data_IF_496832372341
#
_entry.id   IF_496832372341
#
_cell.length_a   1.000
_cell.length_b   1.000
_cell.length_c   1.000
_cell.angle_alpha   90.00
_cell.angle_beta   90.00
_cell.angle_gamma   90.00
#
_symmetry.space_group_name_H-M   'P 1'
#
loop_
_entity.id
_entity.type
_entity.pdbx_description
1 polymer ?
#
# COMPACT_ATOMS: atom_id res chain seq x y z
N UNK A 1 11.10 -62.05 42.86
CA UNK A 1 11.69 -61.11 41.82
C UNK A 1 11.16 -61.03 40.37
N UNK A 2 10.29 -60.90 40.29
CA UNK A 2 9.91 -60.74 38.76
C UNK A 2 8.54 -59.89 38.29
N UNK A 3 7.74 -59.20 39.21
CA UNK A 3 6.76 -58.46 38.84
C UNK A 3 6.83 -56.89 38.19
N UNK A 4 8.30 -56.35 38.08
CA UNK A 4 8.14 -55.05 38.38
C UNK A 4 8.15 -54.96 36.30
N UNK A 5 8.67 -55.59 35.60
CA UNK A 5 9.45 -55.13 34.45
C UNK A 5 8.07 -55.15 33.00
N UNK A 6 6.89 -55.89 33.36
CA UNK A 6 6.18 -56.12 32.68
C UNK A 6 4.81 -54.80 32.25
N UNK A 7 5.09 -53.94 33.81
CA UNK A 7 4.16 -52.66 33.70
C UNK A 7 4.86 -51.31 33.05
N UNK A 8 6.27 -51.36 32.89
CA UNK A 8 6.78 -50.29 31.95
C UNK A 8 7.12 -50.65 30.82
N UNK A 9 6.30 -51.80 29.87
CA UNK A 9 6.58 -51.63 28.36
C UNK A 9 5.43 -51.25 27.86
N UNK A 10 4.07 -51.52 28.56
CA UNK A 10 2.66 -51.27 27.78
C UNK A 10 2.92 -49.28 28.20
N UNK A 11 3.29 -48.82 29.28
CA UNK A 11 3.59 -47.16 29.21
C UNK A 11 4.57 -46.64 28.06
N UNK A 12 5.45 -47.51 27.90
CA UNK A 12 6.42 -46.94 27.11
C UNK A 12 5.75 -46.82 25.18
N UNK A 13 5.08 -47.86 25.31
CA UNK A 13 4.48 -47.99 23.46
C UNK A 13 3.31 -46.89 23.63
N UNK A 14 2.74 -46.39 24.27
CA UNK A 14 1.60 -45.47 24.66
C UNK A 14 1.84 -44.24 24.51
N UNK A 15 3.72 -43.92 24.89
CA UNK A 15 3.83 -42.64 25.01
C UNK A 15 4.49 -42.09 23.73
N UNK A 16 4.93 -43.53 23.30
CA UNK A 16 5.24 -43.08 21.37
C UNK A 16 4.02 -43.26 20.45
N UNK A 17 2.95 -43.55 20.75
CA UNK A 17 1.87 -43.33 19.91
C UNK A 17 1.66 -42.27 19.96
N UNK A 18 1.23 -41.47 21.20
CA UNK A 18 0.46 -40.06 21.69
C UNK A 18 1.42 -39.58 20.74
N UNK A 19 2.61 -39.62 21.00
CA UNK A 19 3.72 -38.44 20.43
C UNK A 19 3.81 -38.18 18.72
N UNK A 20 3.52 -40.27 18.25
CA UNK A 20 3.40 -40.13 16.79
C UNK A 20 2.33 -39.19 16.15
N UNK A 21 0.29 -39.68 17.12
CA UNK A 21 -0.58 -39.04 16.67
C UNK A 21 -0.36 -37.70 16.30
N UNK A 22 -0.01 -36.98 17.88
CA UNK A 22 0.45 -35.37 17.80
C UNK A 22 1.08 -34.85 16.74
N UNK A 23 2.22 -35.80 16.52
CA UNK A 23 2.91 -35.24 15.01
C UNK A 23 2.55 -35.77 13.84
N UNK A 24 1.48 -36.19 13.52
CA UNK A 24 0.66 -36.51 12.69
C UNK A 24 -0.48 -35.59 12.71
N UNK A 25 -1.12 -35.42 13.16
CA UNK A 25 -1.93 -33.82 13.61
C UNK A 25 -1.34 -32.64 13.22
N UNK A 26 0.02 -32.74 13.70
CA UNK A 26 0.86 -31.65 12.98
C UNK A 26 1.34 -31.47 11.71
N UNK A 27 1.41 -32.56 10.90
CA UNK A 27 1.94 -32.64 9.71
C UNK A 27 0.55 -32.60 8.86
N UNK A 28 -0.62 -32.91 9.33
CA UNK A 28 -1.92 -32.87 9.01
C UNK A 28 -2.05 -31.38 9.39
N UNK A 29 -1.66 -30.47 8.78
CA UNK A 29 -1.99 -28.98 9.13
C UNK A 29 -4.05 -28.63 8.33
N UNK A 30 -4.48 -28.31 8.89
CA UNK A 30 -5.84 -28.26 8.68
C UNK A 30 -6.21 -27.78 6.87
N UNK A 31 -7.22 -28.58 6.78
CA UNK A 31 -7.50 -28.96 5.17
C UNK A 31 -7.38 -27.40 4.18
N UNK A 32 -6.21 -26.96 3.78
CA UNK A 32 -5.70 -26.25 2.90
C UNK A 32 -6.94 -25.60 1.61
N UNK A 33 -7.67 -26.67 1.64
CA UNK A 33 -8.68 -26.61 0.44
C UNK A 33 -9.53 -25.60 0.70
N UNK A 34 -10.13 -25.64 2.15
CA UNK A 34 -11.17 -25.01 2.88
C UNK A 34 -10.73 -23.50 3.26
N UNK A 35 -9.37 -23.07 3.25
CA UNK A 35 -8.73 -21.66 2.93
C UNK A 35 -8.91 -20.65 1.82
N UNK A 36 -8.55 -22.23 0.65
CA UNK A 36 -8.55 -21.35 -0.72
C UNK A 36 -9.65 -21.41 -1.43
N UNK A 37 -10.75 -21.70 -0.97
CA UNK A 37 -12.15 -21.55 -1.62
C UNK A 37 -12.72 -19.90 -0.72
N UNK A 38 -12.36 -19.54 0.43
CA UNK A 38 -12.60 -18.55 1.19
C UNK A 38 -11.84 -17.48 0.72
N UNK A 39 -10.61 -17.15 0.51
CA UNK A 39 -9.86 -15.93 -0.23
C UNK A 39 -10.31 -15.21 -1.37
N UNK A 40 -10.97 -15.99 -2.55
CA UNK A 40 -11.53 -14.78 -3.35
C UNK A 40 -12.80 -14.35 -3.36
N UNK A 41 -13.36 -14.49 -2.03
CA UNK A 41 -14.71 -14.47 -1.52
C UNK A 41 -14.77 -13.15 -0.46
N UNK A 42 -13.49 -13.38 0.53
CA UNK A 42 -12.83 -12.04 1.46
C UNK A 42 -12.22 -11.24 0.55
N UNK A 43 -11.41 -11.33 -0.58
CA UNK A 43 -10.67 -9.97 -1.41
C UNK A 43 -11.97 -9.71 -1.71
N UNK A 44 -12.78 -10.25 -2.56
CA UNK A 44 -13.79 -9.48 -3.19
C UNK A 44 -14.67 -8.69 -2.05
N UNK A 45 -14.97 -9.28 -1.04
CA UNK A 45 -15.93 -8.40 0.01
C UNK A 45 -15.13 -7.37 0.42
N UNK A 46 -13.69 -7.12 0.35
CA UNK A 46 -12.47 -6.46 1.26
C UNK A 46 -12.23 -5.14 -0.10
N UNK A 47 -12.86 -5.30 -1.39
CA UNK A 47 -12.76 -4.31 -2.26
C UNK A 47 -13.52 -3.00 -1.73
N UNK A 48 -14.86 -3.50 -1.16
CA UNK A 48 -15.96 -2.28 -0.83
C UNK A 48 -15.25 -1.42 0.18
N UNK A 49 -14.25 -1.46 1.28
CA UNK A 49 -13.53 -1.03 2.47
C UNK A 49 -12.91 0.19 1.67
N UNK A 50 -12.29 -0.95 0.38
CA UNK A 50 -11.28 -0.05 0.18
C UNK A 50 -11.40 1.02 -1.45
N UNK A 51 -12.65 1.13 -1.58
CA UNK A 51 -13.08 1.96 -2.68
C UNK A 51 -13.74 2.79 -1.68
N UNK A 52 -14.30 3.02 -0.89
CA UNK A 52 -14.74 3.99 0.14
C UNK A 52 -13.33 5.15 1.09
N UNK A 53 -12.33 3.96 1.03
CA UNK A 53 -11.32 4.68 1.65
C UNK A 53 -10.81 5.35 0.46
N UNK A 54 -10.36 4.91 -1.13
CA UNK A 54 -9.90 5.57 -1.95
C UNK A 54 -10.76 6.93 -2.37
N UNK A 55 -12.58 6.38 -2.21
CA UNK A 55 -13.16 7.76 -2.42
C UNK A 55 -13.21 9.33 -1.15
N UNK A 56 -13.01 8.88 0.04
CA UNK A 56 -12.75 9.70 1.47
C UNK A 56 -11.36 10.37 1.09
N UNK A 57 -10.71 8.89 0.53
CA UNK A 57 -8.60 10.31 -0.04
C UNK A 57 -9.03 11.34 -0.82
N UNK A 58 -9.19 10.66 -2.03
CA UNK A 58 -9.77 11.77 -3.42
C UNK A 58 -10.57 13.02 -2.90
N UNK A 59 -11.43 12.43 -1.96
CA UNK A 59 -12.54 13.72 -1.79
C UNK A 59 -12.20 15.20 -0.77
N UNK A 60 -11.36 14.70 0.25
CA UNK A 60 -10.25 15.19 1.21
C UNK A 60 -9.61 16.22 0.86
N UNK A 61 -8.90 16.40 -0.40
CA UNK A 61 -8.21 17.31 -1.19
C UNK A 61 -6.88 17.35 -0.58
N UNK A 62 -6.32 17.19 0.76
CA UNK A 62 -5.36 16.92 1.45
C UNK A 62 -4.36 16.00 1.39
N UNK A 63 -4.14 14.92 0.54
CA UNK A 63 -3.27 14.17 0.51
C UNK A 63 -2.58 14.37 -1.11
N UNK A 64 -1.27 14.20 -0.91
CA UNK A 64 -0.04 14.05 -1.90
C UNK A 64 -0.71 13.72 -3.52
N UNK A 65 -0.36 14.03 -4.17
CA UNK A 65 -0.95 13.80 -5.65
C UNK A 65 0.15 12.34 -6.09
N UNK A 66 1.29 12.22 -5.67
CA UNK A 66 1.45 11.10 -5.90
C UNK A 66 1.47 10.17 -4.40
N UNK A 67 0.56 10.10 -3.46
CA UNK A 67 0.18 9.30 -3.16
C UNK A 67 -1.06 8.95 -3.67
N UNK A 68 -1.68 9.44 -4.05
CA UNK A 68 -3.35 8.90 -4.62
C UNK A 68 -3.02 8.27 -6.00
N UNK A 69 -2.03 9.29 -7.25
CA UNK A 69 -1.62 8.07 -7.64
C UNK A 69 -0.90 6.49 -8.16
N UNK A 70 -0.87 6.23 -6.45
CA UNK A 70 -0.06 5.09 -5.93
C UNK A 70 -1.03 3.75 -5.80
N UNK A 71 -2.29 4.58 -4.71
CA UNK A 71 -3.59 4.03 -4.74
C UNK A 71 -3.78 3.68 -5.58
N UNK A 72 -4.24 4.68 -7.01
CA UNK A 72 -5.12 4.43 -7.79
C UNK A 72 -4.43 3.38 -8.89
N UNK A 73 -2.99 3.60 -9.22
CA UNK A 73 -2.46 2.35 -9.62
C UNK A 73 -2.28 0.94 -9.22
N UNK A 74 -2.25 0.75 -7.88
CA UNK A 74 -2.75 -0.53 -7.31
C UNK A 74 -3.86 -1.31 -7.99
N UNK A 75 -5.14 -0.29 -7.08
CA UNK A 75 -6.54 -0.61 -8.00
C UNK A 75 -6.37 -1.32 -9.46
N UNK A 76 -5.68 -0.55 -10.15
CA UNK A 76 -6.23 -0.60 -11.62
C UNK A 76 -4.76 -2.19 -11.82
N UNK A 77 -3.47 -2.26 -11.12
CA UNK A 77 -3.01 -3.26 -11.17
C UNK A 77 -3.85 -4.43 -10.52
N UNK A 78 -4.33 -4.51 -9.25
CA UNK A 78 -5.15 -5.43 -9.22
C UNK A 78 -6.47 -5.96 -9.92
N UNK A 79 -7.15 -4.84 -10.41
CA UNK A 79 -8.00 -5.30 -11.45
C UNK A 79 -7.52 -5.85 -12.74
N UNK A 80 -6.00 -5.43 -13.35
CA UNK A 80 -5.67 -6.37 -14.10
C UNK A 80 -5.15 -7.76 -13.97
N UNK A 81 -4.52 -8.02 -12.51
CA UNK A 81 -3.73 -9.27 -12.33
C UNK A 81 -5.01 -10.69 -12.01
N UNK A 82 -6.07 -9.64 -11.89
CA UNK A 82 -7.26 -11.14 -11.72
C UNK A 82 -8.04 -11.71 -13.48
N UNK A 83 -8.32 -10.76 -14.36
CA UNK A 83 -7.87 -11.33 -15.66
C UNK A 83 -6.84 -12.12 -16.29
N UNK A 84 -5.59 -11.45 -15.58
CA UNK A 84 -4.36 -12.70 -16.47
C UNK A 84 -4.28 -13.71 -15.18
N UNK A 85 -4.62 -13.30 -14.17
CA UNK A 85 -4.57 -15.21 -13.46
C UNK A 85 -5.99 -15.54 -14.25
N UNK A 86 -6.90 -15.34 -14.23
CA UNK A 86 -7.91 -16.41 -15.25
C UNK A 86 -7.21 -17.14 -16.67
N UNK A 87 -6.60 -16.22 -16.94
CA UNK A 87 -5.81 -16.59 -18.61
C UNK A 87 -4.80 -17.63 -18.36
N UNK A 88 -3.75 -17.08 -17.35
CA UNK A 88 -2.81 -18.07 -17.36
C UNK A 88 -3.59 -19.46 -16.68
N UNK A 89 -4.70 -19.58 -16.16
CA UNK A 89 -5.24 -21.17 -15.82
C UNK A 89 -5.67 -21.62 -17.17
N UNK A 90 -6.60 -20.83 -17.64
CA UNK A 90 -6.97 -21.33 -19.15
C UNK A 90 -6.13 -21.64 -19.90
N UNK A 91 -5.00 -21.06 -20.02
CA UNK A 91 -4.20 -21.16 -21.48
C UNK A 91 -3.14 -22.05 -20.80
N UNK A 92 -2.37 -21.99 -19.81
CA UNK A 92 -1.63 -22.78 -19.07
C UNK A 92 -1.19 -23.45 -18.17
N UNK A 93 -3.02 -24.07 -17.69
CA UNK A 93 -2.85 -24.93 -16.92
C UNK A 93 -1.90 -25.30 -15.53
N UNK A 94 -1.38 -24.17 -15.45
CA UNK A 94 -0.60 -23.93 -14.17
C UNK A 94 -0.96 -22.54 -13.16
N UNK A 95 -0.89 -22.42 -12.58
CA UNK A 95 -0.95 -21.12 -11.18
C UNK A 95 -0.08 -20.10 -12.05
N UNK A 96 -0.60 -18.63 -11.65
CA UNK A 96 0.01 -17.59 -12.65
C UNK A 96 1.16 -17.42 -11.24
N UNK A 97 1.31 -18.40 -10.23
CA UNK A 97 2.65 -18.31 -9.60
C UNK A 97 3.87 -18.95 -9.85
N UNK A 98 3.44 -20.13 -10.84
CA UNK A 98 4.59 -20.73 -11.81
C UNK A 98 5.17 -20.32 -13.13
N UNK A 99 4.40 -18.91 -13.09
CA UNK A 99 5.43 -18.31 -14.31
C UNK A 99 6.02 -16.97 -13.59
N UNK A 100 7.64 -17.35 -13.80
CA UNK A 100 8.49 -16.47 -12.71
C UNK A 100 8.86 -15.77 -13.01
N UNK A 101 8.59 -15.30 -14.15
CA UNK A 101 8.37 -13.69 -15.22
C UNK A 101 7.26 -13.19 -14.84
N UNK A 102 6.20 -13.71 -15.00
CA UNK A 102 5.13 -12.77 -14.64
C UNK A 102 4.98 -12.65 -13.12
N UNK A 103 5.45 -13.89 -12.19
CA UNK A 103 5.12 -13.49 -10.68
C UNK A 103 6.28 -12.37 -10.45
N UNK A 104 7.09 -12.39 -10.79
CA UNK A 104 8.18 -11.51 -10.49
C UNK A 104 7.99 -10.14 -10.92
N UNK A 105 7.07 -9.67 -12.06
CA UNK A 105 6.75 -8.69 -12.41
C UNK A 105 5.42 -7.87 -11.62
N UNK A 106 4.60 -8.92 -11.21
CA UNK A 106 3.98 -8.46 -9.93
C UNK A 106 4.67 -8.07 -8.70
N UNK A 107 5.72 -8.87 -8.26
CA UNK A 107 6.43 -8.18 -7.13
C UNK A 107 7.06 -7.07 -7.63
N UNK A 108 7.99 -6.93 -8.20
CA UNK A 108 8.16 -6.11 -8.86
C UNK A 108 7.20 -4.39 -8.67
N UNK A 109 6.43 -4.43 -9.60
CA UNK A 109 5.39 -3.37 -10.12
C UNK A 109 4.97 -2.89 -8.50
N UNK A 110 4.50 -4.34 -7.82
CA UNK A 110 3.72 -3.46 -6.33
C UNK A 110 4.83 -2.81 -5.64
N UNK A 111 6.15 -3.42 -5.60
CA UNK A 111 7.29 -2.73 -5.08
C UNK A 111 7.16 -1.30 -5.58
N UNK A 112 7.65 -1.03 -6.76
CA UNK A 112 7.73 0.28 -6.73
C UNK A 112 6.12 1.25 -6.35
N UNK A 113 5.16 0.80 -6.24
CA UNK A 113 3.68 0.93 -5.89
C UNK A 113 3.82 1.57 -5.04
N UNK A 114 4.21 0.78 -4.20
CA UNK A 114 4.65 1.06 -2.27
C UNK A 114 5.62 1.99 -2.22
N UNK A 115 6.45 2.39 -2.82
CA UNK A 115 7.34 3.36 -3.28
C UNK A 115 6.92 4.99 -3.06
N UNK A 116 6.02 4.88 -4.27
CA UNK A 116 5.30 5.79 -4.70
C UNK A 116 4.69 6.47 -3.89
N UNK A 117 3.70 5.65 -2.93
CA UNK A 117 2.46 5.81 -1.84
C UNK A 117 3.75 6.54 -0.94
N UNK A 118 4.79 5.95 -0.42
CA UNK A 118 5.22 6.08 0.96
C UNK A 118 6.20 7.35 0.58
N UNK A 119 6.59 7.80 -0.54
CA UNK A 119 7.26 9.31 -1.13
C UNK A 119 6.52 10.23 -1.08
N UNK A 120 5.44 9.82 -1.64
CA UNK A 120 4.42 11.30 -1.70
C UNK A 120 3.63 11.23 -0.37
N UNK A 121 3.72 10.13 0.63
CA UNK A 121 3.27 10.77 1.82
C UNK A 121 4.10 11.66 2.66
N UNK A 122 5.53 10.75 2.40
CA UNK A 122 6.43 11.65 2.87
C UNK A 122 6.45 13.09 2.68
N UNK A 123 6.51 12.99 1.47
CA UNK A 123 6.36 15.10 0.81
C UNK A 123 5.28 15.49 1.49
N UNK A 124 3.95 15.13 1.42
CA UNK A 124 2.94 15.67 2.39
C UNK A 124 3.20 16.10 3.59
N UNK A 125 4.08 15.38 4.60
CA UNK A 125 3.89 15.72 5.58
C UNK A 125 4.96 16.36 5.63
N UNK A 126 6.28 16.87 4.92
CA UNK A 126 6.85 17.60 5.23
C UNK A 126 6.14 19.52 4.38
N UNK A 127 5.54 18.91 3.65
CA UNK A 127 4.64 20.60 2.99
C UNK A 127 3.67 20.68 4.37
N UNK A 128 3.35 19.72 4.86
CA UNK A 128 2.74 20.29 5.73
C UNK A 128 3.34 21.08 7.50
N UNK A 129 4.37 20.25 7.58
CA UNK A 129 5.30 20.63 8.73
C UNK A 129 5.86 22.17 8.44
N UNK A 130 6.39 22.21 7.10
CA UNK A 130 6.40 23.53 6.45
C UNK A 130 5.51 24.55 6.16
N UNK A 131 4.19 24.33 5.70
CA UNK A 131 2.72 25.36 6.41
C UNK A 131 2.57 26.05 7.83
N UNK A 132 2.77 24.61 8.63
CA UNK A 132 3.09 24.92 10.15
C UNK A 132 3.91 26.05 10.27
N UNK A 133 5.26 25.81 10.09
CA UNK A 133 6.80 26.77 10.66
C UNK A 133 6.22 28.08 10.04
N UNK A 134 5.28 28.18 8.45
CA UNK A 134 5.28 29.33 7.91
C UNK A 134 5.02 30.27 9.19
N UNK A 135 5.27 31.33 9.33
CA UNK A 135 5.06 32.48 10.09
C UNK A 135 3.70 33.39 9.28
N UNK A 136 2.24 33.46 10.04
CA UNK A 136 1.66 34.05 9.58
C UNK A 136 1.93 35.00 7.79
N UNK A 137 1.20 35.71 7.01
CA UNK A 137 1.59 36.36 6.19
C UNK A 137 1.69 37.48 6.93
N UNK A 138 2.68 38.31 6.90
CA UNK A 138 2.36 39.76 7.44
C UNK A 138 1.52 40.31 6.59
N UNK A 139 0.07 40.46 6.78
CA UNK A 139 -0.35 41.20 6.36
C UNK A 139 -0.22 42.77 6.66
N UNK A 140 0.88 42.98 5.99
CA UNK A 140 1.06 44.78 6.00
C UNK A 140 2.43 44.68 5.30
N UNK A 141 3.13 43.74 4.76
CA UNK A 141 4.45 44.11 4.18
C UNK A 141 4.46 44.02 2.51
N UNK A 142 3.09 44.96 2.30
CA UNK A 142 3.72 45.40 0.41
C UNK A 142 2.42 46.72 0.41
N UNK A 143 2.96 47.47 0.90
CA UNK A 143 2.15 48.92 0.87
C UNK A 143 2.68 48.91 -0.52
N UNK A 144 2.33 49.78 -1.76
CA UNK A 144 2.71 50.20 -2.90
C UNK A 144 3.75 50.49 -3.76
N UNK A 145 3.72 50.17 -4.91
CA UNK A 145 4.64 50.07 -6.29
C UNK A 145 3.94 51.99 -6.62
N UNK A 146 3.58 52.36 -5.51
CA UNK A 146 3.20 53.93 -6.31
C UNK A 146 3.98 55.27 -6.05
N UNK A 147 5.30 54.54 -6.08
CA UNK A 147 6.61 56.17 -5.89
C UNK A 147 6.92 55.77 -7.11
N UNK A 148 6.62 54.54 -7.71
CA UNK A 148 7.59 54.90 -9.14
C UNK A 148 7.08 55.07 -10.44
N UNK A 149 5.21 55.62 -10.03
CA UNK A 149 5.48 56.42 -11.13
C UNK A 149 5.30 57.88 -11.31
N UNK A 150 4.93 58.55 -10.15
CA UNK A 150 5.17 59.95 -10.00
C UNK A 150 7.38 60.42 -10.38
N UNK A 151 7.95 59.94 -10.27
CA UNK A 151 9.31 60.46 -10.35
C UNK A 151 9.78 60.66 -12.14
N UNK A 152 8.65 59.38 -12.66
CA UNK A 152 8.62 59.79 -13.84
C UNK A 152 8.40 60.93 -14.74
N UNK A 153 6.65 61.57 -14.12
CA UNK A 153 6.09 62.63 -14.87
C UNK A 153 6.82 63.82 -14.22
N UNK A 154 7.84 63.99 -13.22
CA UNK A 154 8.53 65.40 -12.72
C UNK A 154 9.95 65.81 -13.53
N UNK A 155 10.35 64.38 -14.46
CA UNK A 155 11.06 64.30 -15.48
C UNK A 155 11.13 64.87 -16.34
N UNK A 156 10.09 64.16 -17.25
CA UNK A 156 9.41 64.45 -18.55
C UNK A 156 8.92 66.30 -18.59
N UNK A 157 8.39 66.81 -17.69
CA UNK A 157 8.16 67.94 -17.64
C UNK A 157 9.41 68.78 -17.68
N UNK A 158 10.34 68.39 -17.48
CA UNK A 158 11.87 69.44 -17.39
C UNK A 158 12.80 69.12 -18.44
N UNK A 159 12.39 68.37 -19.39
CA UNK A 159 12.89 67.93 -20.96
C UNK A 159 12.04 68.70 -21.68
N UNK A 160 10.96 69.23 -21.67
CA UNK A 160 10.23 70.14 -22.70
C UNK A 160 9.89 71.33 -22.86
N UNK A 161 11.11 72.17 -22.21
CA UNK A 161 11.01 73.51 -22.27
C UNK A 161 11.92 73.72 -22.61
N UNK A 162 12.44 73.78 -24.46
CA UNK A 162 13.22 74.71 -25.23
C UNK A 162 12.42 74.62 -26.45
#
# INVERSE_FOLDING_TARGET
>A
MRAGVLSRAHAIGTRTLAEAAIRRARLEGPPQQQLASVAPQLFAMSLFPYLAFLFFLTKSGKTPPLTLFGFYFLLVFVGATIPAGIYAKSHYGTSLANVDWLHGTAESLLTVTNLFIVLGLRQGIREAEAAKAAPPPVEGAALEPEEASMAKSAEDVRAGVK
#
